data_IF_272141168919
#
_entry.id   IF_272141168919
#
_cell.length_a   1.000
_cell.length_b   1.000
_cell.length_c   1.000
_cell.angle_alpha   90.00
_cell.angle_beta   90.00
_cell.angle_gamma   90.00
#
_symmetry.space_group_name_H-M   'P 1'
#
loop_
_entity.id
_entity.type
_entity.pdbx_description
1 polymer ?
#
# COMPACT_ATOMS: atom_id res chain seq x y z
N UNK A 1 -1.21 27.76 19.70
CA UNK A 1 -0.51 28.62 18.32
C UNK A 1 -1.46 28.12 17.41
N UNK A 2 -2.23 29.23 16.59
CA UNK A 2 -3.33 29.16 15.55
C UNK A 2 -1.72 28.27 14.29
N UNK A 3 -2.50 27.53 13.90
CA UNK A 3 -1.78 26.71 12.66
C UNK A 3 -1.73 28.03 11.86
N UNK A 4 -0.41 28.28 11.54
CA UNK A 4 0.39 29.19 10.29
C UNK A 4 -0.59 28.87 9.08
N UNK A 5 -1.26 29.54 8.55
CA UNK A 5 -1.75 30.32 7.09
C UNK A 5 -0.87 30.10 6.19
N UNK A 6 -0.09 29.92 5.90
CA UNK A 6 1.46 29.84 5.29
C UNK A 6 1.98 28.46 5.08
N UNK A 7 1.40 27.65 5.65
CA UNK A 7 1.76 26.03 5.32
C UNK A 7 1.50 25.92 4.05
N UNK A 8 0.94 25.92 3.10
CA UNK A 8 -0.03 25.55 1.92
C UNK A 8 0.96 26.49 0.71
N UNK A 9 1.14 25.57 -0.36
CA UNK A 9 1.91 26.16 -1.27
C UNK A 9 1.21 27.22 -1.89
N UNK A 10 -0.16 26.92 -2.12
CA UNK A 10 -1.20 27.79 -2.93
C UNK A 10 -1.49 28.93 -1.86
N UNK A 11 -0.92 29.42 -0.72
CA UNK A 11 -1.12 30.39 -0.15
C UNK A 11 0.44 31.11 -0.37
N UNK A 12 1.42 31.03 -1.10
CA UNK A 12 2.71 31.26 -1.34
C UNK A 12 2.17 32.64 -2.28
N UNK A 13 3.09 33.50 -1.88
CA UNK A 13 3.08 34.63 -2.70
C UNK A 13 3.44 34.16 -4.12
N UNK A 14 4.67 33.32 -4.90
CA UNK A 14 4.99 32.65 -5.92
C UNK A 14 3.79 31.68 -6.33
N UNK A 15 2.86 30.96 -5.78
CA UNK A 15 1.74 30.52 -6.25
C UNK A 15 0.55 31.43 -7.15
N UNK A 16 0.49 32.45 -6.36
CA UNK A 16 -0.72 33.66 -6.55
C UNK A 16 -0.24 34.80 -7.72
N UNK A 17 1.08 34.65 -7.77
CA UNK A 17 1.77 35.78 -8.88
C UNK A 17 1.88 35.00 -9.99
N UNK A 18 2.06 33.20 -10.08
CA UNK A 18 2.26 32.01 -11.01
C UNK A 18 0.81 32.22 -11.57
N UNK A 19 -0.53 32.19 -11.19
CA UNK A 19 -1.58 32.22 -11.23
C UNK A 19 -2.04 30.85 -11.97
N UNK A 20 -1.70 30.03 -11.72
CA UNK A 20 -1.79 28.36 -12.46
C UNK A 20 -3.02 27.92 -12.84
N UNK A 21 -3.38 27.80 -13.78
CA UNK A 21 -4.48 27.30 -14.42
C UNK A 21 -4.67 26.00 -14.15
N UNK A 22 -6.28 25.47 -13.74
CA UNK A 22 -6.84 24.85 -12.70
C UNK A 22 -7.51 23.83 -14.30
N UNK A 23 -6.68 22.96 -14.40
CA UNK A 23 -7.29 21.93 -15.40
C UNK A 23 -8.08 20.66 -14.30
N UNK A 24 -9.59 20.48 -14.84
CA UNK A 24 -10.49 19.46 -14.30
C UNK A 24 -10.17 17.98 -14.93
N UNK A 25 -9.56 16.84 -14.24
CA UNK A 25 -10.07 15.82 -14.84
C UNK A 25 -11.03 15.13 -15.12
N UNK A 26 -12.27 14.93 -15.93
CA UNK A 26 -13.71 15.22 -15.82
C UNK A 26 -13.78 12.97 -16.56
N UNK A 27 -13.26 12.43 -16.74
CA UNK A 27 -12.77 11.08 -17.13
C UNK A 27 -12.06 9.84 -15.77
N UNK A 28 -12.66 9.05 -15.42
CA UNK A 28 -12.14 8.25 -14.42
C UNK A 28 -11.82 6.96 -15.28
N UNK A 29 -10.77 6.59 -14.98
CA UNK A 29 -9.83 5.05 -15.77
C UNK A 29 -10.21 4.05 -14.54
N UNK A 30 -9.89 4.44 -13.46
CA UNK A 30 -9.45 3.41 -12.65
C UNK A 30 -10.35 2.53 -11.97
N UNK A 31 -11.74 2.72 -11.91
CA UNK A 31 -12.84 1.42 -11.49
C UNK A 31 -13.76 1.91 -12.98
N UNK A 32 -13.92 0.91 -12.96
CA UNK A 32 -15.04 0.06 -14.24
C UNK A 32 -16.71 -0.02 -14.00
N UNK A 33 -16.71 0.05 -12.13
CA UNK A 33 -18.15 -0.37 -11.89
C UNK A 33 -18.63 1.39 -11.33
N UNK A 34 -19.96 1.75 -12.12
CA UNK A 34 -20.40 2.92 -12.51
C UNK A 34 -21.33 3.20 -10.81
N UNK A 35 -21.22 2.36 -10.18
CA UNK A 35 -21.81 2.21 -8.71
C UNK A 35 -21.00 2.97 -7.64
N UNK A 36 -19.87 2.68 -7.83
CA UNK A 36 -18.81 3.03 -6.55
C UNK A 36 -18.10 4.29 -6.97
N UNK A 37 -17.87 4.64 -8.54
CA UNK A 37 -18.02 5.72 -8.91
C UNK A 37 -19.15 7.00 -8.39
N UNK A 38 -20.58 6.68 -8.86
CA UNK A 38 -21.26 7.43 -8.40
C UNK A 38 -21.16 7.94 -6.37
N UNK A 39 -20.92 6.79 -5.80
CA UNK A 39 -20.62 6.64 -4.40
C UNK A 39 -19.29 8.07 -4.30
N UNK A 40 -18.69 7.96 -4.94
CA UNK A 40 -17.56 8.52 -4.46
C UNK A 40 -17.66 9.67 -4.91
N UNK A 41 -17.92 9.88 -6.06
CA UNK A 41 -18.59 11.31 -6.68
C UNK A 41 -19.25 12.50 -5.59
N UNK A 42 -20.54 11.58 -5.13
CA UNK A 42 -21.38 12.54 -4.26
C UNK A 42 -20.62 12.53 -2.68
N UNK A 43 -19.94 11.64 -2.72
CA UNK A 43 -18.41 11.61 -1.22
C UNK A 43 -17.60 12.81 -1.52
N UNK A 44 -17.31 12.90 -2.53
CA UNK A 44 -16.18 14.25 -2.49
C UNK A 44 -17.46 15.69 -3.08
N UNK A 45 -18.19 15.77 -3.55
CA UNK A 45 -19.74 16.74 -4.08
C UNK A 45 -19.56 17.38 -2.46
N UNK A 46 -19.62 16.49 -1.24
CA UNK A 46 -20.47 16.67 -0.01
C UNK A 46 -22.03 16.44 -0.24
N UNK A 47 -22.94 15.76 -1.14
CA UNK A 47 -24.28 15.75 -1.60
C UNK A 47 -24.03 13.76 -1.65
N UNK A 48 -24.22 13.18 -0.43
CA UNK A 48 -24.70 12.15 -0.79
C UNK A 48 -26.13 11.46 -0.70
N UNK A 49 -26.98 10.92 -1.08
CA UNK A 49 -27.91 11.14 -1.20
C UNK A 49 -28.58 9.31 -0.84
N UNK A 50 -29.68 9.47 -0.42
CA UNK A 50 -30.38 8.01 0.25
C UNK A 50 -29.72 6.67 0.04
N UNK A 51 -29.68 6.49 -1.63
CA UNK A 51 -29.47 5.53 -2.42
C UNK A 51 -28.41 5.24 -2.23
N UNK A 52 -26.92 6.10 -1.92
CA UNK A 52 -25.72 5.89 -1.32
C UNK A 52 -25.91 5.32 -0.52
N UNK A 53 -25.97 5.84 0.84
CA UNK A 53 -26.45 4.86 1.33
C UNK A 53 -26.89 4.05 1.65
N UNK A 54 -27.91 3.73 1.44
CA UNK A 54 -28.48 2.32 1.07
C UNK A 54 -27.82 1.23 0.02
N UNK A 55 -26.91 1.66 -0.63
CA UNK A 55 -26.06 0.74 -1.51
C UNK A 55 -24.75 0.59 -0.50
N UNK A 56 -24.30 1.53 0.38
CA UNK A 56 -23.66 0.92 0.95
C UNK A 56 -23.51 0.02 2.33
N UNK A 57 -24.91 0.48 3.13
CA UNK A 57 -25.47 -0.22 4.18
C UNK A 57 -25.60 -2.41 3.74
N UNK A 58 -25.81 -1.81 2.27
CA UNK A 58 -25.90 -3.45 1.44
C UNK A 58 -24.74 -4.46 1.65
N UNK A 59 -23.47 -3.44 1.23
CA UNK A 59 -22.46 -3.75 0.84
C UNK A 59 -21.71 -4.92 2.42
N UNK A 60 -22.36 -4.34 3.30
CA UNK A 60 -22.23 -5.25 4.45
C UNK A 60 -22.78 -6.43 5.05
N UNK A 61 -23.26 -6.93 3.74
CA UNK A 61 -23.78 -8.71 4.24
C UNK A 61 -23.22 -8.69 2.80
N UNK A 62 -22.49 -8.41 2.17
CA UNK A 62 -22.00 -9.21 0.86
C UNK A 62 -20.78 -10.12 1.82
N UNK A 63 -21.02 -11.39 0.79
CA UNK A 63 -20.08 -12.59 1.24
C UNK A 63 -19.28 -12.70 0.56
N UNK A 64 -17.38 -12.75 1.19
CA UNK A 64 -16.62 -12.53 0.53
C UNK A 64 -15.74 -13.92 0.46
N UNK A 65 -15.44 -14.62 -1.04
CA UNK A 65 -14.57 -16.15 -0.92
C UNK A 65 -12.96 -15.85 -0.60
N UNK A 66 -12.39 -14.70 -1.26
CA UNK A 66 -11.52 -14.12 0.04
C UNK A 66 -11.76 -13.04 0.73
N UNK A 67 -10.88 -12.79 1.86
CA UNK A 67 -10.84 -11.51 2.59
C UNK A 67 -10.41 -10.23 1.72
N UNK A 68 -11.21 -9.15 2.19
CA UNK A 68 -10.82 -8.17 1.78
C UNK A 68 -9.83 -7.54 2.31
N UNK A 69 -9.28 -6.60 1.62
CA UNK A 69 -8.12 -5.66 2.21
C UNK A 69 -8.74 -4.78 2.96
N UNK A 70 -8.12 -4.98 4.56
CA UNK A 70 -9.16 -3.81 5.28
C UNK A 70 -7.81 -2.80 5.34
N UNK A 71 -8.69 -1.45 5.45
CA UNK A 71 -8.20 -0.01 5.60
C UNK A 71 -7.95 0.00 7.15
N UNK A 72 -7.28 0.73 7.74
CA UNK A 72 -7.04 1.75 9.39
C UNK A 72 -6.62 2.81 8.53
N UNK A 73 -6.55 3.65 9.90
CA UNK A 73 -6.81 5.11 9.52
C UNK A 73 -5.22 5.33 10.35
N UNK A 74 -4.71 4.62 11.57
CA UNK A 74 -3.77 4.31 11.92
C UNK A 74 -2.72 3.05 11.91
N UNK A 75 -1.55 3.60 11.50
CA UNK A 75 -0.20 2.73 11.50
C UNK A 75 -0.28 1.27 12.83
N UNK A 76 -0.48 2.16 14.07
CA UNK A 76 0.29 1.19 15.05
C UNK A 76 -1.19 0.01 15.04
N UNK A 77 -2.46 0.45 14.29
CA UNK A 77 -3.68 -0.40 14.31
C UNK A 77 -3.26 -1.43 13.00
N UNK A 78 -3.05 -1.07 11.61
CA UNK A 78 -2.65 -2.14 10.91
C UNK A 78 -1.26 -3.12 11.48
N UNK A 79 0.14 -2.87 11.91
CA UNK A 79 1.31 -3.41 13.27
C UNK A 79 0.23 -4.28 13.40
N UNK A 80 -0.37 -3.78 14.73
CA UNK A 80 -1.34 -4.98 15.82
C UNK A 80 -1.65 -5.99 14.75
N UNK A 81 -2.68 -5.77 13.79
CA UNK A 81 -3.62 -6.47 13.11
C UNK A 81 -2.43 -7.43 12.21
N UNK A 82 -1.39 -7.67 11.61
CA UNK A 82 -0.73 -7.79 10.45
C UNK A 82 0.19 -8.68 11.44
N UNK A 83 0.61 -7.95 13.08
CA UNK A 83 1.62 -9.40 14.17
C UNK A 83 0.27 -10.19 14.14
N UNK A 84 -0.97 -10.06 14.59
CA UNK A 84 -1.86 -11.29 14.73
C UNK A 84 -2.20 -12.10 13.92
N UNK A 85 -2.25 -11.99 12.88
CA UNK A 85 -1.97 -12.80 11.55
C UNK A 85 -1.27 -13.53 11.43
N UNK A 86 0.10 -12.95 11.29
CA UNK A 86 1.04 -13.74 11.29
C UNK A 86 1.60 -14.59 12.51
N UNK A 87 0.91 -14.40 14.10
CA UNK A 87 1.21 -15.23 14.62
C UNK A 87 0.36 -16.49 14.92
N UNK A 88 -0.94 -15.84 13.92
CA UNK A 88 -1.70 -17.57 13.38
C UNK A 88 -1.59 -18.23 12.99
N UNK A 89 -0.50 -17.87 11.95
CA UNK A 89 0.16 -18.81 11.15
C UNK A 89 1.34 -20.07 11.91
N UNK A 90 0.82 -21.34 11.76
CA UNK A 90 2.14 -22.39 12.02
C UNK A 90 2.85 -22.88 11.39
N UNK A 91 3.55 -21.85 10.62
CA UNK A 91 4.96 -22.32 9.94
C UNK A 91 5.88 -21.75 10.23
N UNK A 92 7.46 -21.63 10.58
CA UNK A 92 8.43 -21.19 10.59
C UNK A 92 8.58 -19.81 9.97
N UNK A 93 9.24 -18.98 10.37
CA UNK A 93 9.33 -17.46 10.55
C UNK A 93 10.86 -17.43 9.89
N UNK A 94 10.48 -16.32 8.83
CA UNK A 94 12.07 -16.06 8.53
C UNK A 94 11.91 -15.06 8.04
N UNK A 95 13.37 -14.21 8.66
CA UNK A 95 13.96 -12.82 9.27
C UNK A 95 14.93 -12.14 8.26
N UNK A 96 14.54 -11.22 7.45
CA UNK A 96 15.08 -10.20 6.70
C UNK A 96 15.02 -8.62 7.35
N UNK A 97 16.59 -8.49 7.28
CA UNK A 97 17.10 -7.03 7.87
C UNK A 97 17.83 -6.22 6.67
N UNK A 98 17.16 -4.80 6.81
CA UNK A 98 17.32 -3.91 5.73
C UNK A 98 18.69 -3.56 6.12
N UNK A 99 19.77 -3.38 4.77
CA UNK A 99 21.04 -3.45 4.92
C UNK A 99 20.91 -1.52 4.91
N UNK A 100 21.47 -0.64 5.82
CA UNK A 100 21.75 0.47 5.10
C UNK A 100 23.27 0.81 4.88
N UNK A 101 23.29 1.85 4.03
CA UNK A 101 24.76 2.79 3.23
C UNK A 101 24.34 4.26 3.00
N UNK A 102 25.30 5.05 3.97
CA UNK A 102 25.17 6.42 3.32
C UNK A 102 25.69 7.28 4.71
N UNK A 103 24.96 8.48 4.96
CA UNK A 103 25.32 9.11 6.11
C UNK A 103 24.64 8.98 6.82
N UNK A 104 24.85 8.81 8.19
CA UNK A 104 24.36 8.30 9.73
C UNK A 104 22.48 9.40 9.81
N UNK A 105 23.27 10.43 9.68
CA UNK A 105 22.03 11.61 9.70
C UNK A 105 20.73 11.80 8.65
N UNK A 106 21.55 11.61 6.97
CA UNK A 106 20.46 11.25 5.99
C UNK A 106 19.57 10.01 6.15
N UNK A 107 20.78 9.09 6.47
CA UNK A 107 20.02 7.62 7.06
C UNK A 107 18.58 7.44 7.74
N UNK A 108 18.60 7.90 9.26
CA UNK A 108 17.79 8.03 9.99
C UNK A 108 16.37 8.60 9.05
N UNK A 109 17.04 10.09 8.96
CA UNK A 109 15.21 10.54 8.41
C UNK A 109 14.82 10.04 6.49
N UNK A 110 15.70 9.23 6.16
CA UNK A 110 15.25 8.56 4.65
C UNK A 110 14.44 7.62 5.65
N UNK A 111 14.70 6.57 6.77
CA UNK A 111 14.23 5.13 7.16
C UNK A 111 12.93 5.86 7.62
N UNK A 112 13.10 6.61 8.25
CA UNK A 112 11.65 7.25 9.36
C UNK A 112 10.22 8.09 8.00
N UNK A 113 11.00 8.36 7.03
CA UNK A 113 9.88 8.50 5.70
C UNK A 113 9.49 6.84 4.85
N UNK A 114 10.31 6.00 5.06
CA UNK A 114 10.01 5.25 4.35
C UNK A 114 8.47 4.20 5.16
N UNK A 115 7.81 3.33 4.33
CA UNK A 115 6.78 2.70 4.93
C UNK A 115 7.09 1.16 4.51
N UNK A 116 8.64 0.95 5.01
CA UNK A 116 9.15 -0.34 4.68
C UNK A 116 9.81 -0.72 6.11
N UNK A 117 9.89 -1.79 6.70
CA UNK A 117 10.06 -2.00 7.39
C UNK A 117 11.35 -2.47 7.75
N UNK A 118 12.59 -2.15 8.93
CA UNK A 118 14.02 -2.15 8.97
C UNK A 118 13.99 -3.69 9.25
N UNK A 119 13.22 -4.29 9.93
CA UNK A 119 13.04 -5.85 9.93
C UNK A 119 11.62 -6.59 9.72
N UNK A 120 11.78 -7.32 9.32
CA UNK A 120 10.47 -8.00 7.91
C UNK A 120 10.68 -9.42 8.92
N UNK A 121 9.11 -10.04 8.98
CA UNK A 121 9.19 -11.24 9.49
C UNK A 121 8.44 -11.50 8.47
N UNK A 122 8.32 -13.41 7.77
CA UNK A 122 7.46 -13.38 7.13
C UNK A 122 7.45 -15.06 7.52
N UNK A 123 6.48 -15.28 6.76
CA UNK A 123 6.09 -16.62 7.37
C UNK A 123 5.26 -17.11 6.05
N UNK A 124 5.54 -18.63 5.96
CA UNK A 124 4.64 -19.50 4.64
C UNK A 124 3.11 -19.62 4.66
N UNK A 125 2.73 -18.67 3.86
CA UNK A 125 0.81 -18.54 4.10
C UNK A 125 0.62 -17.19 4.27
N UNK A 126 1.34 -16.37 4.55
CA UNK A 126 1.28 -14.98 4.68
C UNK A 126 0.54 -14.32 3.95
N UNK A 127 0.28 -13.04 3.42
CA UNK A 127 -0.31 -12.22 2.73
C UNK A 127 0.76 -10.93 2.33
N UNK A 128 1.30 -11.07 1.34
CA UNK A 128 2.37 -9.42 1.51
C UNK A 128 1.64 -8.82 0.26
N UNK A 129 2.47 -7.25 0.49
CA UNK A 129 2.02 -6.92 -0.72
C UNK A 129 3.20 -5.86 -1.29
N UNK A 130 3.66 -5.62 -2.60
CA UNK A 130 4.44 -5.10 -3.22
C UNK A 130 4.29 -3.96 -2.83
N UNK A 131 5.48 -3.20 -2.61
CA UNK A 131 5.49 -1.38 -2.69
C UNK A 131 6.15 -0.95 -3.25
N UNK A 132 6.65 -1.70 -4.33
CA UNK A 132 7.47 -0.96 -5.43
C UNK A 132 7.18 -1.47 -6.80
N UNK A 133 7.79 -0.40 -7.85
CA UNK A 133 7.02 -1.09 -8.90
C UNK A 133 8.19 -1.97 -10.02
N UNK A 134 7.72 -2.91 -10.35
CA UNK A 134 8.77 -3.94 -11.21
C UNK A 134 8.17 -4.15 -12.37
N UNK A 135 8.29 -3.38 -13.67
CA UNK A 135 7.70 -3.37 -14.91
C UNK A 135 8.22 -4.26 -15.50
N UNK A 136 9.23 -4.97 -15.64
CA UNK A 136 9.56 -6.31 -16.13
C UNK A 136 9.13 -7.68 -16.00
N UNK A 137 8.76 -7.63 -14.44
CA UNK A 137 8.04 -8.72 -13.83
C UNK A 137 6.19 -8.11 -13.93
N UNK A 138 5.94 -7.43 -14.27
CA UNK A 138 4.76 -7.01 -14.17
C UNK A 138 4.22 -6.83 -12.95
N UNK A 139 4.86 -6.08 -11.99
CA UNK A 139 4.58 -5.82 -10.62
C UNK A 139 4.23 -4.31 -10.13
N UNK A 140 3.08 -4.22 -9.97
CA UNK A 140 2.79 -2.65 -9.64
C UNK A 140 2.63 -2.61 -8.05
N UNK A 141 3.05 -1.56 -7.41
CA UNK A 141 3.45 -0.95 -6.20
C UNK A 141 1.25 -1.30 -6.09
N UNK A 142 0.89 -2.24 -4.55
CA UNK A 142 0.02 -2.43 -4.42
C UNK A 142 -0.09 -4.08 -4.92
N UNK A 143 0.49 -4.91 -5.58
CA UNK A 143 0.21 -5.99 -6.29
C UNK A 143 -0.09 -6.78 -4.61
N UNK A 144 -0.87 -7.51 -4.60
CA UNK A 144 -1.14 -8.20 -3.66
C UNK A 144 -0.40 -9.85 -4.08
N UNK A 145 -0.22 -10.38 -3.12
CA UNK A 145 0.24 -12.21 -3.38
C UNK A 145 0.60 -12.98 -2.03
N UNK A 146 0.30 -13.94 -2.29
CA UNK A 146 0.41 -15.14 -1.10
C UNK A 146 1.81 -15.94 -0.97
N UNK A 147 2.77 -15.92 0.24
CA UNK A 147 4.08 -16.17 0.42
C UNK A 147 3.74 -18.30 0.08
N UNK A 148 3.87 -18.49 -1.05
CA UNK A 148 3.52 -20.80 -0.94
C UNK A 148 5.32 -20.99 -0.29
N UNK A 149 6.41 -20.50 -0.70
CA UNK A 149 7.47 -21.09 -0.08
C UNK A 149 8.76 -20.34 0.10
N UNK A 150 9.68 -20.40 0.38
CA UNK A 150 11.53 -20.06 0.12
C UNK A 150 11.98 -20.81 -0.50
N UNK A 151 12.78 -19.84 -1.70
CA UNK A 151 13.86 -20.42 -2.50
C UNK A 151 15.21 -19.71 -2.69
N UNK A 152 16.12 -20.35 -3.01
CA UNK A 152 17.68 -19.55 -3.34
C UNK A 152 17.48 -19.19 -4.71
N UNK A 153 18.14 -17.97 -4.56
CA UNK A 153 18.02 -17.36 -5.81
C UNK A 153 19.57 -17.57 -5.88
N UNK A 154 20.16 -18.57 -7.47
CA UNK A 154 20.86 -18.71 -8.25
C UNK A 154 22.04 -17.62 -7.89
N UNK A 155 21.67 -16.71 -8.35
CA UNK A 155 22.87 -15.34 -7.99
C UNK A 155 23.05 -14.79 -6.66
N UNK A 156 22.28 -15.21 -5.90
CA UNK A 156 22.29 -14.10 -4.41
C UNK A 156 21.85 -15.21 -3.00
N UNK A 157 22.51 -14.80 -1.63
CA UNK A 157 22.37 -15.51 -0.87
C UNK A 157 20.95 -15.26 -0.49
N UNK A 158 20.37 -16.00 -0.31
CA UNK A 158 18.87 -16.56 0.09
C UNK A 158 19.02 -17.33 1.29
N UNK A 159 17.86 -17.57 1.51
CA UNK A 159 16.41 -18.15 1.03
C UNK A 159 15.43 -16.70 1.00
N UNK A 160 15.08 -16.65 -0.20
CA UNK A 160 14.01 -15.48 -0.53
C UNK A 160 12.19 -16.09 -0.58
N UNK A 161 11.53 -15.38 -0.69
CA UNK A 161 9.87 -15.71 -0.43
C UNK A 161 9.96 -16.04 -1.82
N UNK A 162 8.88 -17.03 -2.50
CA UNK A 162 8.73 -17.45 -3.49
C UNK A 162 6.93 -16.58 -3.40
N UNK A 163 6.65 -16.11 -4.08
CA UNK A 163 4.92 -15.41 -3.72
C UNK A 163 4.38 -15.79 -4.93
N UNK A 164 3.39 -16.03 -5.13
CA UNK A 164 2.28 -16.57 -5.88
C UNK A 164 0.91 -15.45 -5.44
N UNK A 165 1.22 -14.73 -6.85
CA UNK A 165 -0.12 -13.65 -7.12
C UNK A 165 -1.32 -13.85 -7.36
N UNK A 166 -2.62 -12.79 -7.21
CA UNK A 166 -3.52 -12.82 -7.85
C UNK A 166 -3.77 -14.11 -9.02
N UNK A 167 -3.18 -13.53 -10.10
CA UNK A 167 -3.36 -13.90 -11.44
C UNK A 167 -2.60 -15.26 -11.36
N UNK A 168 -2.14 -15.82 -10.08
CA UNK A 168 -1.76 -17.43 -10.17
C UNK A 168 -0.07 -17.52 -10.70
N UNK A 169 0.92 -16.30 -11.34
CA UNK A 169 2.07 -16.53 -11.43
C UNK A 169 2.96 -16.27 -9.90
N UNK A 170 4.16 -17.12 -10.46
CA UNK A 170 5.02 -16.92 -8.63
C UNK A 170 6.55 -16.42 -9.41
N UNK A 171 6.32 -15.67 -8.41
CA UNK A 171 7.81 -14.55 -8.00
C UNK A 171 8.51 -14.67 -6.70
N UNK A 172 9.65 -14.15 -7.20
CA UNK A 172 10.75 -15.10 -6.12
C UNK A 172 11.19 -13.58 -5.60
N UNK A 173 10.81 -13.00 -4.46
CA UNK A 173 11.12 -11.84 -4.13
C UNK A 173 11.89 -11.56 -3.40
N UNK A 174 13.70 -11.12 -4.40
CA UNK A 174 14.74 -10.69 -3.84
C UNK A 174 14.99 -8.99 -3.18
N UNK A 175 15.64 -9.10 -2.87
CA UNK A 175 16.44 -7.72 -1.73
C UNK A 175 15.73 -6.42 -2.98
N UNK A 176 15.95 -5.25 -2.96
CA UNK A 176 15.55 -4.05 -3.43
C UNK A 176 15.88 -3.02 -3.21
N UNK A 177 16.71 -2.16 -3.49
CA UNK A 177 17.45 -0.85 -3.30
C UNK A 177 16.47 0.35 -3.05
N UNK A 178 16.12 0.94 -2.32
CA UNK A 178 15.74 2.06 -1.82
C UNK A 178 17.17 3.37 -1.56
N UNK A 179 16.53 4.36 -2.21
CA UNK A 179 17.02 5.75 -2.54
C UNK A 179 16.65 7.00 -2.99
#
# INVERSE_FOLDING_TARGET
QEPSKDKFAFMSKAWVEASPVVCYLTEQYRQTKNELNTILNQIRSNDVDESAVQLLQETRFNEHTIEPTKLYSHNADVDAMNEQELQGLQTDEEVFFAKKSGNPKMMEAFVKSLIVQEKLVIKKGCKVMFLKNDHERGIMNGTLGLVVDFKNDPDEKGPYPLIQLMDKRKVLATPEIWS
#
